data_IF_110090384377
#
_entry.id   IF_110090384377
#
_cell.length_a   1.000
_cell.length_b   1.000
_cell.length_c   1.000
_cell.angle_alpha   90.00
_cell.angle_beta   90.00
_cell.angle_gamma   90.00
#
_symmetry.space_group_name_H-M   'P 1'
#
loop_
_entity.id
_entity.type
_entity.pdbx_description
1 polymer ?
#
# COMPACT_ATOMS: atom_id res chain seq x y z
N UNK A 1 -31.74 27.14 6.47
CA UNK A 1 -32.51 26.57 7.69
C UNK A 1 -33.93 26.10 6.66
N UNK A 2 -34.11 26.93 5.65
CA UNK A 2 -35.08 26.42 5.04
C UNK A 2 -35.15 24.67 3.84
N UNK A 3 -33.54 24.68 3.88
CA UNK A 3 -33.55 23.84 2.68
C UNK A 3 -33.88 22.09 3.81
N UNK A 4 -34.08 22.35 4.53
CA UNK A 4 -34.03 20.76 5.73
C UNK A 4 -35.70 21.11 6.09
N UNK A 5 -36.11 21.95 6.00
CA UNK A 5 -37.99 22.19 6.80
C UNK A 5 -38.51 21.56 5.36
N UNK A 6 -38.46 21.64 4.34
CA UNK A 6 -39.24 21.05 2.94
C UNK A 6 -38.91 19.81 2.57
N UNK A 7 -38.60 19.14 2.91
CA UNK A 7 -37.97 17.27 2.37
C UNK A 7 -39.27 16.82 2.63
N UNK A 8 -39.83 16.55 1.23
CA UNK A 8 -40.63 15.78 1.41
C UNK A 8 -40.80 14.54 1.94
N UNK A 9 -41.83 13.61 2.91
CA UNK A 9 -41.58 12.19 3.63
C UNK A 9 -40.91 11.19 1.93
N UNK A 10 -41.31 11.29 0.69
CA UNK A 10 -40.91 10.10 -0.34
C UNK A 10 -39.28 10.26 -0.32
N UNK A 11 -38.60 11.37 -0.20
CA UNK A 11 -37.58 11.82 -0.36
C UNK A 11 -36.36 11.74 0.67
N UNK A 12 -35.30 11.04 0.24
CA UNK A 12 -34.02 11.24 0.97
C UNK A 12 -32.64 11.90 0.51
N UNK A 13 -32.21 12.43 1.53
CA UNK A 13 -31.24 13.32 0.68
C UNK A 13 -30.10 12.59 1.62
N UNK A 14 -29.20 12.20 0.74
CA UNK A 14 -27.54 11.67 1.31
C UNK A 14 -26.80 12.96 1.08
N UNK A 15 -25.84 13.41 2.17
CA UNK A 15 -24.54 14.50 1.64
C UNK A 15 -23.66 13.48 2.20
N UNK A 16 -22.47 13.48 1.47
CA UNK A 16 -21.12 13.07 1.29
C UNK A 16 -20.52 13.61 1.12
N UNK A 17 -19.12 13.65 2.01
CA UNK A 17 -17.99 14.18 2.17
C UNK A 17 -17.26 13.51 1.64
N UNK A 18 -15.89 13.71 0.84
CA UNK A 18 -14.65 12.87 0.36
C UNK A 18 -13.53 12.37 1.39
N UNK A 19 -13.45 11.50 1.13
CA UNK A 19 -12.99 11.03 2.17
C UNK A 19 -11.47 11.93 2.31
N UNK A 20 -10.80 11.69 3.84
CA UNK A 20 -10.18 12.58 4.55
C UNK A 20 -10.73 14.26 4.85
N UNK A 21 -11.89 14.35 4.26
CA UNK A 21 -12.30 15.41 4.79
C UNK A 21 -13.03 15.69 5.81
N UNK A 22 -12.99 16.53 7.11
CA UNK A 22 -13.75 16.39 8.32
C UNK A 22 -14.87 17.50 7.95
N UNK A 23 -16.11 17.58 8.30
CA UNK A 23 -17.32 18.78 8.47
C UNK A 23 -16.90 20.09 9.38
N UNK A 24 -16.45 20.92 9.01
CA UNK A 24 -16.27 21.74 10.74
C UNK A 24 -17.56 22.30 11.18
N UNK A 25 -17.55 21.36 11.82
CA UNK A 25 -18.74 21.68 13.10
C UNK A 25 -18.71 23.44 13.59
N UNK A 26 -17.89 24.10 13.63
CA UNK A 26 -18.73 25.47 13.59
C UNK A 26 -19.91 25.90 12.61
N UNK A 27 -19.52 25.36 11.58
CA UNK A 27 -20.77 25.94 10.19
C UNK A 27 -21.64 25.98 10.88
N UNK A 28 -22.64 26.65 10.58
CA UNK A 28 -24.30 26.34 11.20
C UNK A 28 -25.15 25.58 10.21
N UNK A 29 -24.42 25.77 8.84
CA UNK A 29 -25.28 24.57 8.08
C UNK A 29 -24.46 22.87 8.62
N UNK A 30 -23.26 22.92 8.89
CA UNK A 30 -23.26 21.33 9.55
C UNK A 30 -23.75 20.77 11.21
N UNK A 31 -24.08 22.25 11.76
CA UNK A 31 -24.93 22.05 13.11
C UNK A 31 -26.19 21.33 12.90
N UNK A 32 -27.17 22.28 11.60
CA UNK A 32 -28.30 22.10 11.04
C UNK A 32 -28.27 21.00 10.59
N UNK A 33 -27.53 20.09 9.73
CA UNK A 33 -27.28 19.05 9.14
C UNK A 33 -28.07 17.72 10.28
N UNK A 34 -26.62 17.65 11.28
CA UNK A 34 -26.67 17.00 12.20
C UNK A 34 -27.67 17.14 13.59
N UNK A 35 -28.69 18.21 13.54
CA UNK A 35 -29.46 18.12 14.09
C UNK A 35 -30.82 17.64 13.33
N UNK A 36 -31.07 18.11 11.86
CA UNK A 36 -32.05 17.34 10.97
C UNK A 36 -31.99 16.21 10.71
N UNK A 37 -30.73 15.54 11.10
CA UNK A 37 -30.61 14.00 10.46
C UNK A 37 -29.64 13.58 11.27
N UNK A 38 -29.22 12.35 10.17
CA UNK A 38 -28.42 11.39 11.20
C UNK A 38 -26.89 11.90 10.41
N UNK A 39 -25.59 11.67 11.15
CA UNK A 39 -24.35 11.96 10.70
C UNK A 39 -23.76 10.28 10.79
N UNK A 40 -23.13 9.57 9.99
CA UNK A 40 -22.57 8.77 10.07
C UNK A 40 -21.03 8.88 9.60
N UNK A 41 -20.19 8.49 10.16
CA UNK A 41 -18.91 8.44 10.16
C UNK A 41 -18.41 7.00 9.90
N UNK A 42 -17.71 6.82 8.31
CA UNK A 42 -17.18 5.81 7.91
C UNK A 42 -15.64 5.71 7.78
N UNK A 43 -14.85 5.46 9.16
CA UNK A 43 -13.71 5.25 9.59
C UNK A 43 -13.12 4.07 8.76
N UNK A 44 -11.96 4.45 7.79
CA UNK A 44 -11.29 3.43 7.59
C UNK A 44 -11.10 2.08 8.62
N UNK A 45 -11.06 0.77 8.12
CA UNK A 45 -10.81 0.11 9.53
C UNK A 45 -9.39 -0.07 9.35
N UNK A 46 -8.20 -0.53 10.07
CA UNK A 46 -6.66 -0.57 10.15
C UNK A 46 -6.39 -1.73 11.11
N UNK A 47 -5.36 -2.51 11.03
CA UNK A 47 -4.76 -3.27 12.10
C UNK A 47 -5.83 -3.78 12.28
N UNK A 48 -5.74 -4.68 14.18
CA UNK A 48 -6.78 -5.80 14.12
C UNK A 48 -8.31 -5.41 13.91
N UNK A 49 -8.83 -4.35 14.02
CA UNK A 49 -10.21 -4.52 13.47
C UNK A 49 -10.45 -5.17 12.20
N UNK A 50 -9.05 -4.15 11.38
CA UNK A 50 -9.46 -5.33 9.95
C UNK A 50 -9.24 -6.52 9.86
N UNK A 51 -8.69 -6.98 10.92
CA UNK A 51 -7.92 -8.50 10.29
C UNK A 51 -8.89 -9.20 10.64
N UNK A 52 -9.91 -8.81 11.86
CA UNK A 52 -11.10 -9.87 12.34
C UNK A 52 -11.70 -9.40 11.64
N UNK A 53 -12.37 -8.57 10.50
CA UNK A 53 -13.34 -8.14 9.78
C UNK A 53 -13.26 -8.97 8.43
N UNK A 54 -11.97 -9.36 8.03
CA UNK A 54 -11.40 -9.84 6.98
C UNK A 54 -11.27 -12.05 7.63
N UNK A 55 -11.17 -12.20 8.88
CA UNK A 55 -11.46 -13.40 9.18
C UNK A 55 -12.81 -14.13 9.34
N UNK A 56 -13.51 -13.00 9.49
CA UNK A 56 -15.29 -12.86 9.64
C UNK A 56 -15.68 -13.51 8.68
N UNK A 57 -15.40 -12.73 7.35
CA UNK A 57 -15.68 -12.90 5.98
C UNK A 57 -15.05 -13.91 5.21
N UNK A 58 -13.91 -14.65 5.71
CA UNK A 58 -13.77 -15.85 5.33
C UNK A 58 -14.30 -17.11 6.47
N UNK A 59 -15.06 -16.92 7.14
CA UNK A 59 -15.80 -17.62 8.01
C UNK A 59 -17.51 -17.60 7.10
N UNK A 60 -18.17 -15.98 7.07
CA UNK A 60 -19.20 -15.94 6.18
C UNK A 60 -18.96 -16.87 4.76
N UNK A 61 -17.96 -17.29 4.24
CA UNK A 61 -17.84 -18.47 3.16
C UNK A 61 -17.61 -19.63 3.41
N UNK A 62 -17.88 -20.05 4.42
CA UNK A 62 -17.13 -21.30 5.07
C UNK A 62 -15.61 -22.17 5.04
N UNK A 63 -14.58 -20.67 5.44
CA UNK A 63 -13.13 -21.12 5.26
C UNK A 63 -12.55 -20.24 6.58
N UNK A 64 -11.68 -20.75 6.90
CA UNK A 64 -10.55 -20.51 7.72
C UNK A 64 -9.16 -19.64 7.13
N UNK A 65 -8.83 -18.56 7.50
CA UNK A 65 -8.01 -18.11 7.14
C UNK A 65 -6.40 -17.92 8.16
N UNK A 66 -5.54 -17.96 8.05
CA UNK A 66 -4.61 -18.31 9.12
C UNK A 66 -4.61 -17.05 9.61
N UNK A 67 -3.45 -16.53 10.46
CA UNK A 67 -3.17 -14.98 10.75
C UNK A 67 -2.17 -14.77 10.07
N UNK A 68 -0.99 -15.19 9.72
CA UNK A 68 -0.09 -14.94 8.73
C UNK A 68 -0.68 -14.52 7.62
N UNK A 69 -1.71 -15.50 6.67
CA UNK A 69 -2.23 -15.03 6.15
C UNK A 69 -3.22 -13.99 5.54
N UNK A 70 -4.01 -13.62 6.70
CA UNK A 70 -4.49 -12.25 6.77
C UNK A 70 -3.59 -11.09 6.64
N UNK A 71 -2.67 -11.30 7.03
CA UNK A 71 -1.63 -10.33 6.90
C UNK A 71 -0.81 -9.90 5.79
N UNK A 72 -0.59 -11.35 5.17
CA UNK A 72 0.33 -11.62 3.56
C UNK A 72 -0.99 -10.60 3.07
N UNK A 73 -2.73 -10.67 2.92
CA UNK A 73 -3.71 -10.73 2.34
C UNK A 73 -3.27 -8.81 2.26
N UNK A 74 -3.47 -8.57 3.60
CA UNK A 74 -2.99 -6.85 3.55
C UNK A 74 -2.26 -6.41 3.10
N UNK A 75 -0.99 -7.08 3.18
CA UNK A 75 0.35 -6.59 2.86
C UNK A 75 0.01 -6.64 0.87
N UNK A 76 -0.44 -7.29 0.26
CA UNK A 76 -0.25 -7.48 -1.08
C UNK A 76 -1.53 -6.90 -1.92
N UNK A 77 -2.51 -6.97 -0.88
CA UNK A 77 -3.99 -6.20 -1.73
C UNK A 77 -4.57 -5.17 -1.23
N UNK A 78 -4.08 -4.76 -0.10
CA UNK A 78 -3.95 -3.20 0.61
C UNK A 78 -5.25 -3.44 1.66
N UNK A 79 -5.71 -1.89 2.74
CA UNK A 79 -6.13 -2.25 3.41
C UNK A 79 -7.56 -1.92 3.40
N UNK A 80 -8.26 -1.85 1.93
CA UNK A 80 -9.04 -1.04 1.78
C UNK A 80 -10.47 -2.47 1.75
N UNK A 81 -10.80 -2.12 2.24
CA UNK A 81 -12.41 -2.98 2.64
C UNK A 81 -13.03 -3.47 0.92
N UNK A 82 -13.06 -2.45 0.01
CA UNK A 82 -14.03 -2.79 -1.32
C UNK A 82 -12.95 -3.77 -2.28
N UNK A 83 -11.78 -3.38 -1.78
CA UNK A 83 -10.59 -4.21 -2.46
C UNK A 83 -10.73 -5.85 -2.01
N UNK A 84 -10.97 -6.09 -0.97
CA UNK A 84 -10.80 -7.38 -0.44
C UNK A 84 -11.68 -7.69 -0.29
N UNK A 85 -13.08 -7.39 -0.54
CA UNK A 85 -14.05 -8.12 -0.89
C UNK A 85 -14.05 -9.21 -2.27
N UNK A 86 -13.53 -8.49 -3.33
CA UNK A 86 -13.89 -9.64 -4.36
C UNK A 86 -12.41 -10.10 -4.25
N UNK A 87 -11.41 -9.64 -3.57
CA UNK A 87 -10.01 -10.93 -3.46
C UNK A 87 -10.36 -11.78 -2.49
N UNK A 88 -11.36 -11.87 -1.14
CA UNK A 88 -11.50 -12.94 0.00
C UNK A 88 -12.79 -13.94 -0.75
N UNK A 89 -13.49 -13.49 -1.98
CA UNK A 89 -14.50 -14.41 -2.57
C UNK A 89 -13.42 -14.91 -3.46
N UNK A 90 -13.00 -14.48 -4.21
CA UNK A 90 -11.78 -15.18 -5.02
C UNK A 90 -11.02 -16.51 -4.45
N UNK A 91 -10.27 -16.01 -3.76
CA UNK A 91 -9.35 -16.88 -2.81
C UNK A 91 -10.66 -18.65 -1.94
N UNK A 92 -11.58 -17.92 -1.61
CA UNK A 92 -12.83 -18.48 -1.19
C UNK A 92 -12.96 -19.88 -1.90
N UNK A 93 -13.33 -19.46 -3.82
CA UNK A 93 -13.62 -19.94 -4.60
C UNK A 93 -12.73 -20.92 -5.18
N UNK A 94 -11.35 -20.77 -5.03
CA UNK A 94 -10.53 -21.39 -5.62
C UNK A 94 -9.53 -22.66 -4.56
N UNK A 95 -9.75 -21.67 -3.66
CA UNK A 95 -8.68 -23.04 -2.05
C UNK A 95 -9.44 -23.83 -2.19
N UNK A 96 -8.98 -25.40 -2.56
CA UNK A 96 -9.95 -26.39 -1.98
C UNK A 96 -9.99 -26.79 -0.12
N UNK A 97 -10.77 -27.37 0.08
CA UNK A 97 -11.23 -27.33 1.69
C UNK A 97 -10.60 -25.70 2.51
N UNK A 98 -11.43 -26.36 3.83
CA UNK A 98 -11.98 -24.97 4.49
C UNK A 98 -10.94 -24.36 5.08
N UNK A 99 -9.70 -24.70 4.98
CA UNK A 99 -8.62 -23.60 5.57
C UNK A 99 -7.40 -23.03 4.38
N UNK A 100 -7.50 -22.07 4.47
CA UNK A 100 -6.77 -20.57 3.90
C UNK A 100 -5.22 -20.02 4.29
N UNK A 101 -4.20 -20.69 3.67
CA UNK A 101 -2.57 -20.14 4.13
C UNK A 101 -2.32 -19.30 3.52
N UNK A 102 -1.20 -18.64 3.85
CA UNK A 102 -0.34 -17.28 3.52
C UNK A 102 -0.10 -17.77 1.91
N UNK A 103 0.29 -18.93 1.71
CA UNK A 103 0.72 -19.94 0.30
C UNK A 103 -0.47 -19.89 -0.73
N UNK A 104 -1.52 -20.02 -0.28
CA UNK A 104 -2.96 -19.70 -1.04
C UNK A 104 -3.04 -18.22 -1.67
N UNK A 105 -2.67 -17.57 -0.26
CA UNK A 105 -2.72 -15.55 -0.88
C UNK A 105 -1.94 -15.75 -1.81
N UNK A 106 -0.88 -15.68 -1.32
CA UNK A 106 0.21 -15.52 -2.44
C UNK A 106 0.32 -15.71 -4.17
N UNK A 107 -0.46 -16.89 -4.05
CA UNK A 107 -0.69 -17.24 -5.48
C UNK A 107 -1.94 -16.44 -5.88
N UNK A 108 -2.75 -16.52 -4.81
CA UNK A 108 -4.19 -15.91 -5.57
C UNK A 108 -4.57 -14.26 -5.53
N UNK A 109 -3.79 -13.78 -4.45
CA UNK A 109 -4.08 -12.39 -4.41
C UNK A 109 -3.58 -11.58 -5.44
N UNK A 110 -4.10 -10.37 -5.96
CA UNK A 110 -4.28 -9.48 -6.61
C UNK A 110 -3.08 -8.50 -5.65
N UNK A 111 -1.97 -7.96 -6.84
CA UNK A 111 -1.26 -7.34 -5.94
C UNK A 111 -1.11 -5.81 -6.47
N UNK A 112 -0.98 -4.93 -5.65
CA UNK A 112 -1.30 -3.35 -5.25
C UNK A 112 -0.12 -2.96 -5.95
N UNK A 113 0.40 -2.20 -6.79
CA UNK A 113 1.80 -1.80 -7.37
C UNK A 113 2.64 -1.29 -6.21
N UNK A 114 2.31 -1.06 -4.97
CA UNK A 114 3.23 -1.06 -3.31
C UNK A 114 3.78 -2.30 -3.12
N UNK A 115 3.22 -3.11 -3.24
CA UNK A 115 3.69 -4.62 -3.10
C UNK A 115 4.68 -5.26 -4.01
N UNK A 116 4.17 -4.73 -5.42
CA UNK A 116 4.97 -5.27 -6.55
C UNK A 116 6.37 -4.40 -6.50
N UNK A 117 6.30 -3.13 -6.12
CA UNK A 117 7.90 -2.30 -5.52
C UNK A 117 8.60 -3.05 -4.91
N UNK A 118 7.53 -3.22 -3.37
CA UNK A 118 8.24 -4.20 -2.56
C UNK A 118 9.30 -5.59 -2.98
N UNK A 119 8.17 -6.35 -3.39
CA UNK A 119 9.10 -7.19 -4.41
C UNK A 119 10.10 -7.39 -4.87
N UNK A 120 10.27 -6.19 -6.03
CA UNK A 120 11.20 -6.03 -6.82
C UNK A 120 12.66 -5.43 -6.08
N UNK A 121 12.06 -4.97 -5.21
CA UNK A 121 13.57 -4.10 -3.98
C UNK A 121 13.75 -5.25 -3.17
N UNK A 122 13.28 -6.62 -2.76
CA UNK A 122 13.36 -7.62 -2.17
C UNK A 122 13.91 -8.49 -3.19
N UNK A 123 14.06 -8.28 -4.08
CA UNK A 123 14.85 -9.38 -5.12
C UNK A 123 16.25 -9.02 -5.28
N UNK A 124 15.97 -7.50 -5.59
CA UNK A 124 17.28 -6.71 -5.59
C UNK A 124 18.25 -6.96 -4.29
N UNK A 125 17.70 -7.48 -3.11
CA UNK A 125 18.68 -7.21 -1.66
C UNK A 125 18.75 -8.73 -1.85
N UNK A 126 17.73 -9.32 -2.53
CA UNK A 126 18.95 -11.18 -2.92
C UNK A 126 19.55 -11.20 -4.20
N UNK A 127 19.93 -10.10 -4.66
CA UNK A 127 20.78 -10.49 -5.85
C UNK A 127 20.24 -11.22 -7.08
N UNK A 128 18.96 -11.08 -7.08
CA UNK A 128 18.20 -11.71 -8.41
C UNK A 128 17.86 -10.44 -8.81
N UNK A 129 18.14 -10.37 -9.89
CA UNK A 129 18.44 -9.25 -10.80
C UNK A 129 17.13 -9.80 -11.92
N UNK A 130 17.38 -10.29 -12.07
CA UNK A 130 16.19 -11.15 -13.15
C UNK A 130 14.64 -11.07 -12.89
N UNK A 131 14.28 -11.77 -11.62
CA UNK A 131 13.44 -11.45 -10.41
C UNK A 131 12.49 -9.96 -10.13
N UNK A 132 14.11 -9.07 -9.90
CA UNK A 132 13.66 -8.02 -9.82
C UNK A 132 13.13 -6.97 -11.23
N UNK A 133 13.61 -7.26 -12.54
CA UNK A 133 13.01 -6.84 -13.80
C UNK A 133 11.64 -7.38 -14.04
N UNK A 134 11.40 -8.46 -13.86
CA UNK A 134 10.29 -9.31 -14.05
C UNK A 134 9.26 -8.54 -13.17
N UNK A 135 9.18 -8.03 -11.73
CA UNK A 135 8.30 -7.47 -11.05
C UNK A 135 8.65 -5.81 -11.71
N UNK A 136 9.13 -5.30 -12.41
CA UNK A 136 9.34 -4.01 -12.53
C UNK A 136 8.36 -4.30 -14.23
N UNK A 137 8.44 -5.56 -14.86
CA UNK A 137 7.61 -5.67 -16.14
C UNK A 137 6.22 -5.52 -15.53
N UNK A 138 6.01 -6.35 -14.28
CA UNK A 138 5.09 -6.53 -13.70
C UNK A 138 4.03 -5.06 -13.42
N UNK A 139 4.68 -4.36 -12.86
CA UNK A 139 4.40 -3.10 -12.57
C UNK A 139 3.80 -1.99 -14.31
N UNK A 140 4.34 -2.60 -15.31
CA UNK A 140 4.13 -1.61 -16.23
C UNK A 140 3.13 -2.34 -16.91
N UNK A 141 2.95 -3.71 -16.53
CA UNK A 141 1.81 -4.68 -16.74
C UNK A 141 0.42 -3.75 -16.44
N UNK A 142 -0.15 -3.46 -15.89
CA UNK A 142 -0.80 -2.26 -15.15
C UNK A 142 -0.59 -1.14 -15.97
N UNK A 143 -2.28 -0.71 -16.50
CA UNK A 143 -2.62 0.18 -17.03
C UNK A 143 -1.73 1.46 -16.52
N UNK A 144 -1.12 1.95 -15.24
CA UNK A 144 -0.24 3.00 -14.56
C UNK A 144 0.55 3.29 -15.12
N UNK A 145 0.23 4.99 -15.28
CA UNK A 145 1.60 5.94 -16.30
C UNK A 145 3.02 5.73 -15.52
N UNK A 146 3.73 5.71 -15.85
CA UNK A 146 5.24 5.61 -15.75
C UNK A 146 5.60 6.37 -14.23
N UNK A 147 5.07 7.08 -14.77
CA UNK A 147 5.26 8.68 -13.79
C UNK A 147 5.04 8.20 -12.18
N UNK A 148 3.52 7.66 -12.38
CA UNK A 148 2.92 6.99 -10.88
C UNK A 148 3.85 5.65 -10.21
N UNK A 149 4.58 4.58 -11.35
CA UNK A 149 5.29 3.80 -10.89
C UNK A 149 6.64 4.28 -10.52
N UNK A 150 7.32 5.25 -11.24
CA UNK A 150 8.07 5.62 -10.53
C UNK A 150 8.02 6.36 -8.94
N UNK A 151 6.87 6.84 -8.96
CA UNK A 151 6.58 7.59 -7.75
C UNK A 151 6.62 6.39 -6.37
N UNK A 152 5.89 4.75 -6.83
CA UNK A 152 5.43 4.03 -6.28
C UNK A 152 6.81 3.31 -5.55
N UNK A 153 7.99 3.71 -6.52
CA UNK A 153 9.18 2.88 -6.27
C UNK A 153 9.82 4.01 -5.64
N UNK A 154 9.86 5.08 -5.54
CA UNK A 154 10.31 6.21 -4.87
C UNK A 154 10.29 6.40 -3.40
N UNK A 155 8.68 5.53 -3.20
CA UNK A 155 8.40 5.98 -1.87
C UNK A 155 8.53 4.35 -1.08
N UNK A 156 8.67 3.57 -2.11
CA UNK A 156 9.31 2.28 -1.47
C UNK A 156 10.89 2.20 -0.87
N UNK A 157 11.85 3.14 -1.41
CA UNK A 157 13.12 3.49 -1.60
C UNK A 157 13.41 3.86 -0.43
N UNK A 158 12.31 5.21 -0.15
CA UNK A 158 12.23 5.83 1.00
C UNK A 158 12.07 5.11 2.43
N UNK A 159 10.98 4.37 2.13
CA UNK A 159 11.11 3.24 3.44
C UNK A 159 12.10 2.70 4.03
N UNK A 160 12.71 1.94 2.64
CA UNK A 160 13.75 1.30 3.59
C UNK A 160 14.80 2.01 4.27
N UNK A 161 15.36 3.04 3.55
CA UNK A 161 16.05 4.16 3.95
C UNK A 161 15.53 4.65 5.06
N UNK A 162 14.00 4.56 5.83
CA UNK A 162 13.94 5.31 6.97
C UNK A 162 14.20 3.81 7.85
N UNK A 163 13.95 2.62 7.40
CA UNK A 163 14.23 1.60 8.50
C UNK A 163 15.56 1.72 8.43
N UNK A 164 16.40 1.39 7.75
CA UNK A 164 17.94 1.56 7.96
C UNK A 164 18.53 2.83 8.96
N UNK A 165 17.59 4.04 8.93
CA UNK A 165 17.74 4.97 10.02
C UNK A 165 17.68 4.73 11.38
N UNK A 166 16.28 3.94 11.47
CA UNK A 166 16.01 3.51 12.26
C UNK A 166 16.80 2.15 13.06
N UNK A 167 17.08 1.40 11.96
CA UNK A 167 17.81 0.50 12.61
C UNK A 167 19.41 1.14 13.35
N UNK A 168 19.98 1.79 12.43
CA UNK A 168 21.74 2.43 13.00
C UNK A 168 21.52 3.37 14.31
N UNK A 169 20.13 3.59 14.61
CA UNK A 169 19.25 4.71 16.26
C UNK A 169 19.22 3.68 16.73
N UNK A 170 19.17 2.59 17.03
CA UNK A 170 18.82 1.22 17.69
C UNK A 170 17.09 1.83 18.14
N UNK A 171 16.69 2.56 17.24
CA UNK A 171 15.14 1.83 17.50
C UNK A 171 14.01 0.83 16.78
N UNK A 172 13.10 0.93 17.59
CA UNK A 172 12.70 -0.79 17.19
C UNK A 172 11.13 -0.60 16.33
N UNK A 173 10.72 -1.59 15.88
CA UNK A 173 9.80 -1.54 14.87
C UNK A 173 8.42 -0.06 15.59
N UNK A 174 8.57 -0.46 16.78
CA UNK A 174 7.09 0.78 17.00
C UNK A 174 7.33 1.94 16.89
N UNK A 175 8.88 2.38 16.67
CA UNK A 175 9.50 3.59 15.93
C UNK A 175 9.41 3.72 14.58
N UNK A 176 9.91 2.62 13.99
CA UNK A 176 9.05 2.59 12.22
C UNK A 176 7.91 2.44 12.05
N UNK A 177 6.84 1.89 12.65
CA UNK A 177 5.35 2.00 12.50
C UNK A 177 5.16 3.31 12.29
N UNK A 178 5.41 4.58 13.41
CA UNK A 178 5.13 5.99 13.67
C UNK A 178 5.71 6.59 12.68
N UNK A 179 7.03 6.42 11.76
CA UNK A 179 7.62 7.35 10.74
C UNK A 179 6.85 6.84 9.53
N UNK A 180 6.95 5.57 9.32
CA UNK A 180 5.76 4.49 8.03
C UNK A 180 4.34 5.01 7.93
N UNK A 181 3.50 5.72 9.35
CA UNK A 181 2.41 6.19 9.27
C UNK A 181 1.58 4.58 9.08
N UNK A 182 2.29 3.76 9.92
CA UNK A 182 1.45 2.53 9.69
C UNK A 182 1.31 1.54 10.46
N UNK A 183 -0.14 1.11 10.78
CA UNK A 183 -0.27 0.39 11.74
C UNK A 183 -0.43 -1.46 11.70
N UNK A 184 0.18 -1.80 10.80
CA UNK A 184 0.66 -3.07 10.41
C UNK A 184 2.55 -3.77 10.72
N UNK A 185 2.30 -4.05 12.21
CA UNK A 185 3.83 -4.34 12.42
C UNK A 185 4.31 -5.40 11.62
N UNK A 186 3.45 -6.31 10.86
CA UNK A 186 4.31 -7.25 9.68
C UNK A 186 4.74 -7.00 8.64
N UNK A 187 3.95 -5.37 8.03
CA UNK A 187 4.77 -4.42 6.56
C UNK A 187 5.70 -4.03 7.19
N UNK A 188 5.90 -3.09 8.75
CA UNK A 188 6.95 -2.59 9.01
C UNK A 188 8.07 -3.42 9.41
N UNK A 189 8.19 -4.77 9.96
CA UNK A 189 9.21 -6.09 10.42
C UNK A 189 9.90 -6.20 8.73
N UNK A 190 8.58 -6.29 7.32
CA UNK A 190 9.07 -7.18 6.27
C UNK A 190 9.62 -5.34 5.55
N UNK A 191 9.43 -4.40 6.21
CA UNK A 191 10.43 -3.13 5.28
C UNK A 191 11.76 -3.46 6.05
N UNK A 192 11.79 -3.41 7.11
CA UNK A 192 13.26 -3.48 8.11
C UNK A 192 14.10 -4.85 8.20
N UNK A 193 13.58 -6.18 7.72
CA UNK A 193 14.24 -7.09 7.21
C UNK A 193 14.70 -6.97 5.96
N UNK A 194 14.27 -6.84 4.51
CA UNK A 194 14.69 -6.35 3.93
C UNK A 194 15.52 -4.85 4.03
N UNK A 195 15.35 -3.42 4.52
CA UNK A 195 16.48 -2.82 4.56
C UNK A 195 17.64 -2.97 5.25
N UNK A 196 17.96 -4.12 6.28
CA UNK A 196 18.71 -4.88 6.40
C UNK A 196 19.98 -5.47 5.39
N UNK A 197 19.17 -5.97 4.39
CA UNK A 197 20.29 -6.06 3.46
C UNK A 197 20.95 -5.45 2.65
N UNK A 198 20.72 -4.10 2.81
CA UNK A 198 21.22 -3.02 2.54
C UNK A 198 22.24 -1.89 3.16
N UNK A 199 23.53 -1.63 2.24
CA UNK A 199 23.84 -0.40 3.36
C UNK A 199 23.55 0.75 3.57
N UNK A 200 24.06 1.64 4.12
CA UNK A 200 23.10 3.05 4.61
C UNK A 200 23.54 3.87 2.93
N UNK A 201 24.79 3.53 2.77
CA UNK A 201 25.17 3.66 1.17
C UNK A 201 24.18 4.15 0.10
N UNK A 202 24.09 2.71 -0.21
CA UNK A 202 23.72 2.34 -1.38
C UNK A 202 22.09 2.25 -1.07
N UNK A 203 21.87 2.72 0.04
CA UNK A 203 20.14 3.72 0.48
C UNK A 203 20.02 5.13 -0.16
N UNK A 204 20.75 5.56 0.89
CA UNK A 204 20.97 6.91 0.48
C UNK A 204 21.24 7.34 -0.91
N UNK A 205 21.99 6.55 -2.07
CA UNK A 205 22.44 7.01 -3.61
C UNK A 205 20.92 6.51 -4.41
N UNK A 206 20.20 5.23 -3.58
CA UNK A 206 18.87 4.79 -4.21
C UNK A 206 18.20 6.18 -4.17
N UNK A 207 17.74 6.65 -3.29
CA UNK A 207 17.04 7.98 -2.74
C UNK A 207 17.27 8.88 -3.89
N UNK A 208 18.43 9.25 -3.86
CA UNK A 208 19.11 10.15 -5.29
C UNK A 208 18.78 10.21 -6.25
N UNK A 209 18.72 8.30 -6.92
CA UNK A 209 18.57 7.94 -8.15
C UNK A 209 17.35 8.02 -8.86
N UNK A 210 16.61 7.72 -7.54
CA UNK A 210 14.63 8.29 -7.89
C UNK A 210 14.01 9.59 -8.01
N UNK A 211 15.20 10.43 -7.72
CA UNK A 211 14.84 11.60 -8.34
C UNK A 211 15.52 12.04 -9.09
N UNK A 212 16.51 11.87 -9.64
CA UNK A 212 17.55 11.95 -11.32
C UNK A 212 16.38 11.67 -11.97
N UNK A 213 16.01 10.53 -12.15
CA UNK A 213 15.33 9.02 -12.80
C UNK A 213 13.83 10.05 -12.66
N UNK A 214 13.24 10.62 -12.21
CA UNK A 214 12.33 11.21 -12.35
C UNK A 214 12.27 12.93 -13.24
N UNK A 215 13.50 13.23 -13.00
CA UNK A 215 13.77 14.65 -13.86
C UNK A 215 14.38 14.39 -15.10
N UNK A 216 15.09 13.43 -15.60
CA UNK A 216 15.66 13.11 -16.69
C UNK A 216 15.03 13.21 -17.89
N UNK A 217 13.88 12.90 -17.76
CA UNK A 217 13.05 12.70 -19.19
C UNK A 217 12.63 14.38 -19.32
N UNK A 218 12.28 15.15 -18.46
CA UNK A 218 11.96 16.59 -18.45
C UNK A 218 13.27 17.53 -19.01
N UNK A 219 14.48 16.77 -18.61
CA UNK A 219 15.57 17.82 -19.06
C UNK A 219 15.94 17.35 -20.32
N UNK A 220 15.78 15.88 -20.54
CA UNK A 220 16.20 15.21 -21.82
C UNK A 220 14.72 14.59 -22.79
N UNK A 221 14.71 15.44 -23.29
CA UNK A 221 13.02 14.31 -23.89
C UNK A 221 13.72 13.48 -25.21
N UNK A 222 14.66 12.79 -25.32
CA UNK A 222 15.33 11.49 -25.56
C UNK A 222 15.19 10.24 -25.07
N UNK A 223 14.81 10.64 -23.73
CA UNK A 223 14.58 9.33 -22.72
C UNK A 223 13.32 9.63 -22.42
N UNK A 224 12.42 8.66 -22.65
CA UNK A 224 10.84 7.86 -21.71
C UNK A 224 10.96 7.70 -20.34
N UNK A 225 9.97 8.51 -19.78
CA UNK A 225 9.77 7.94 -18.12
C UNK A 225 10.36 6.38 -18.43
N UNK A 226 9.26 5.74 -19.07
CA UNK A 226 9.87 4.39 -18.77
C UNK A 226 11.24 3.59 -18.96
N UNK A 227 11.42 4.53 -19.92
CA UNK A 227 13.46 4.17 -20.11
C UNK A 227 14.09 4.43 -18.68
N UNK A 228 13.71 5.28 -18.43
CA UNK A 228 13.94 6.40 -16.94
C UNK A 228 13.87 4.98 -15.85
N UNK A 229 13.02 4.73 -15.60
CA UNK A 229 12.78 3.58 -14.88
C UNK A 229 13.12 2.50 -15.02
N UNK A 230 13.51 1.68 -16.23
CA UNK A 230 14.91 0.72 -16.30
C UNK A 230 16.23 0.89 -15.70
N UNK A 231 16.56 2.46 -16.48
CA UNK A 231 17.90 2.78 -15.82
C UNK A 231 18.35 2.93 -14.24
N UNK A 232 16.74 3.90 -13.15
CA UNK A 232 17.27 3.31 -12.16
C UNK A 232 17.20 2.02 -11.74
N UNK A 233 16.33 0.83 -11.95
CA UNK A 233 16.67 -0.34 -11.64
C UNK A 233 17.78 -0.62 -11.87
N UNK A 234 18.69 -0.67 -12.78
CA UNK A 234 20.17 -0.66 -13.28
C UNK A 234 21.46 -0.22 -12.28
N UNK A 235 21.28 1.35 -12.06
CA UNK A 235 21.99 1.82 -10.91
C UNK A 235 21.70 0.97 -9.92
N UNK A 236 20.75 0.92 -9.16
CA UNK A 236 20.46 0.90 -7.88
C UNK A 236 20.33 -0.79 -7.37
N UNK A 237 20.28 -1.64 -8.72
CA UNK A 237 21.02 -2.91 -8.36
C UNK A 237 22.68 -2.56 -8.47
N UNK A 238 23.20 -2.18 -9.29
CA UNK A 238 24.95 -1.62 -9.23
C UNK A 238 25.22 -1.47 -7.78
N UNK A 239 24.78 -0.26 -7.08
CA UNK A 239 24.48 -0.01 -6.20
C UNK A 239 24.82 -0.84 -4.58
N UNK A 240 23.58 -1.61 -4.91
CA UNK A 240 23.63 -2.92 -4.01
C UNK A 240 24.76 -3.78 -3.87
N UNK A 241 25.35 -3.64 -5.19
CA UNK A 241 26.20 -4.85 -4.96
C UNK A 241 27.74 -4.23 -4.16
N UNK A 242 27.66 -3.22 -4.51
CA UNK A 242 29.27 -2.31 -3.91
C UNK A 242 29.08 -2.39 -2.17
N UNK A 243 27.97 -2.70 -1.45
CA UNK A 243 27.37 -2.54 -0.27
C UNK A 243 28.01 -4.09 0.30
#
# INVERSE_FOLDING_TARGET
TALFADIPDWCTVVITLPTGMEPDGRLSFIKQLKSAGKAVNFTAQTGTPLNNWIARRFEANGKRIDRDAVDRLVFLSGDLMNRLIPEIAKICGYVPGDRVTAQDVEKLAHHIPEADAFQMTEEIARRNYDGAAAKLAELFAEDAEPVEIMGVIGWQVRQLYAAKIAEKSGRGVPFLMEILGTSSEYRARKIAETAAKFSLPALTNGVRLCAECAMKPRENGAITDAEAIKEFLICFAMESRRA
#
